data_IF_718426493432
#
_entry.id   IF_718426493432
#
_cell.length_a   1.000
_cell.length_b   1.000
_cell.length_c   1.000
_cell.angle_alpha   90.00
_cell.angle_beta   90.00
_cell.angle_gamma   90.00
#
_symmetry.space_group_name_H-M   'P 1'
#
loop_
_entity.id
_entity.type
_entity.pdbx_description
1 polymer ?
#
# COMPACT_ATOMS: atom_id res chain seq x y z
N UNK A 1 4.67 -20.61 -12.48
CA UNK A 1 4.80 -20.17 -11.39
C UNK A 1 6.59 -19.74 -11.08
N UNK A 2 7.37 -20.34 -11.50
CA UNK A 2 8.78 -20.07 -11.41
C UNK A 2 9.28 -18.96 -12.07
N UNK A 3 9.14 -18.77 -13.25
CA UNK A 3 9.54 -17.63 -13.89
C UNK A 3 8.62 -16.28 -13.29
N UNK A 4 7.51 -16.43 -12.37
CA UNK A 4 6.85 -15.40 -11.46
C UNK A 4 7.30 -15.28 -10.29
N UNK A 5 8.01 -16.34 -9.83
CA UNK A 5 8.44 -15.62 -8.49
C UNK A 5 9.45 -15.11 -8.90
N UNK A 6 10.68 -15.23 -10.10
CA UNK A 6 11.62 -15.02 -9.99
C UNK A 6 11.79 -13.36 -10.78
N UNK A 7 10.92 -13.23 -11.51
CA UNK A 7 10.78 -12.00 -11.84
C UNK A 7 10.09 -11.01 -10.32
N UNK A 8 9.26 -11.36 -10.03
CA UNK A 8 9.30 -10.82 -8.60
C UNK A 8 10.31 -10.47 -7.93
N UNK A 9 11.39 -11.16 -7.55
CA UNK A 9 12.29 -11.29 -6.99
C UNK A 9 13.07 -10.13 -7.18
N UNK A 10 13.47 -10.07 -8.65
CA UNK A 10 14.33 -9.24 -9.11
C UNK A 10 13.95 -7.90 -9.17
N UNK A 11 12.57 -7.61 -9.57
CA UNK A 11 11.59 -6.53 -9.23
C UNK A 11 11.46 -5.56 -7.90
N UNK A 12 11.55 -6.89 -7.16
CA UNK A 12 11.74 -6.47 -5.57
C UNK A 12 13.21 -6.02 -5.34
N UNK A 13 14.08 -6.59 -5.60
CA UNK A 13 15.81 -6.26 -5.41
C UNK A 13 16.29 -5.13 -5.95
N UNK A 14 15.88 -4.57 -7.04
CA UNK A 14 15.69 -3.37 -7.50
C UNK A 14 15.02 -2.49 -7.16
N UNK A 15 14.18 -2.26 -6.20
CA UNK A 15 13.70 -1.20 -5.36
C UNK A 15 14.40 -1.44 -3.85
N UNK A 16 14.44 -2.13 -3.58
CA UNK A 16 14.96 -2.50 -2.17
C UNK A 16 16.84 -1.92 -2.41
N UNK A 17 17.55 -1.89 -3.55
CA UNK A 17 18.87 -1.74 -3.63
C UNK A 17 18.90 0.06 -3.82
N UNK A 18 17.50 0.45 -4.86
CA UNK A 18 17.62 2.04 -5.00
C UNK A 18 16.86 2.52 -4.25
N UNK A 19 16.55 2.16 -3.05
CA UNK A 19 16.04 2.80 -1.70
C UNK A 19 17.80 2.91 -0.65
N UNK A 20 17.93 2.09 -1.03
CA UNK A 20 19.32 1.72 0.02
C UNK A 20 20.27 2.56 -0.51
N UNK A 21 20.58 2.74 -1.78
CA UNK A 21 21.43 3.77 -2.57
C UNK A 21 20.99 5.25 -2.46
N UNK A 22 19.83 5.67 -2.34
CA UNK A 22 19.29 6.51 -2.14
C UNK A 22 19.46 7.11 -1.02
N UNK A 23 19.33 6.09 0.50
CA UNK A 23 19.70 6.54 1.50
C UNK A 23 21.52 6.91 2.24
N UNK A 24 21.94 5.76 1.46
CA UNK A 24 24.03 5.75 1.03
C UNK A 24 24.29 7.35 0.11
N UNK A 25 23.51 7.58 -0.43
CA UNK A 25 23.92 8.64 -1.02
C UNK A 25 23.70 10.01 -0.05
N UNK A 26 22.27 10.03 0.24
CA UNK A 26 22.03 10.85 1.36
C UNK A 26 22.92 10.94 2.49
N UNK A 27 23.45 10.12 2.78
CA UNK A 27 24.81 10.14 4.08
C UNK A 27 25.87 10.72 3.72
N UNK A 28 26.27 10.05 2.41
CA UNK A 28 27.65 10.76 1.49
C UNK A 28 27.30 12.11 1.74
N UNK A 29 26.40 13.07 0.98
CA UNK A 29 26.06 13.65 0.70
C UNK A 29 26.03 14.91 1.53
N UNK A 30 25.62 14.56 2.92
CA UNK A 30 25.67 15.49 4.42
C UNK A 30 27.11 15.55 4.82
N UNK A 31 27.38 13.97 4.95
CA UNK A 31 29.19 13.85 5.09
C UNK A 31 30.22 14.98 4.55
N UNK A 32 30.04 14.82 3.75
CA UNK A 32 30.54 15.40 2.53
C UNK A 32 30.25 17.37 2.33
N UNK A 33 29.09 17.75 2.94
CA UNK A 33 28.94 18.90 2.85
C UNK A 33 28.87 19.50 1.37
N UNK A 34 28.15 18.29 0.59
CA UNK A 34 27.82 18.44 -0.48
C UNK A 34 26.41 19.64 -1.07
N UNK A 35 27.41 20.37 -2.32
CA UNK A 35 26.33 21.80 -2.45
C UNK A 35 25.09 21.12 -3.26
N UNK A 36 24.24 21.45 -3.03
CA UNK A 36 23.27 21.47 -4.50
C UNK A 36 22.51 22.53 -4.72
N UNK A 37 21.79 22.71 -5.75
CA UNK A 37 20.55 23.98 -6.16
C UNK A 37 20.17 24.57 -5.07
N UNK A 38 19.80 23.45 -4.46
CA UNK A 38 18.75 24.28 -2.64
C UNK A 38 19.30 24.59 -1.66
N UNK A 39 21.49 24.72 -1.84
CA UNK A 39 21.99 24.59 -0.56
C UNK A 39 22.60 23.36 -0.14
N UNK A 40 23.85 23.55 0.80
CA UNK A 40 24.08 22.30 1.04
C UNK A 40 23.33 20.95 1.74
N UNK A 41 23.71 20.35 1.28
CA UNK A 41 23.04 18.68 2.17
C UNK A 41 23.22 18.91 3.65
N UNK A 42 22.57 18.80 4.57
CA UNK A 42 22.89 19.00 6.29
C UNK A 42 21.60 18.55 6.94
N UNK A 43 21.78 17.81 7.91
CA UNK A 43 21.07 17.96 9.15
C UNK A 43 19.72 19.20 9.39
N UNK A 44 20.78 19.93 9.35
CA UNK A 44 19.95 21.37 9.52
C UNK A 44 19.11 21.65 9.02
N UNK A 45 19.11 20.66 7.70
CA UNK A 45 17.58 21.09 6.17
C UNK A 45 16.61 20.53 7.20
N UNK A 46 16.61 19.48 8.06
CA UNK A 46 15.49 19.12 8.77
C UNK A 46 14.95 19.76 10.02
N UNK A 47 16.09 20.21 11.05
CA UNK A 47 16.16 20.61 12.31
C UNK A 47 16.05 22.36 12.03
N UNK A 48 16.35 23.42 11.07
CA UNK A 48 16.35 24.72 11.21
C UNK A 48 14.84 24.59 11.01
N UNK A 49 14.63 25.96 12.05
CA UNK A 49 13.34 26.22 11.88
C UNK A 49 12.40 25.37 11.45
N UNK A 50 12.40 24.22 12.44
CA UNK A 50 11.66 23.24 13.00
C UNK A 50 10.49 23.63 13.04
N UNK A 51 9.25 23.04 12.32
CA UNK A 51 7.43 23.57 13.65
C UNK A 51 6.96 21.87 13.08
N UNK A 52 6.15 21.83 13.96
CA UNK A 52 5.26 20.56 14.21
C UNK A 52 4.38 20.41 13.06
N UNK A 53 3.64 21.98 12.74
CA UNK A 53 3.10 21.81 12.10
C UNK A 53 2.87 22.98 11.30
N UNK A 54 3.81 23.04 10.29
CA UNK A 54 4.35 24.27 9.58
C UNK A 54 3.21 24.82 8.22
N UNK A 55 2.35 23.99 8.25
CA UNK A 55 0.81 24.11 7.14
C UNK A 55 -0.36 23.95 8.14
N UNK A 56 -0.15 24.04 9.59
CA UNK A 56 -1.56 24.20 10.79
C UNK A 56 -2.06 22.89 10.64
N UNK A 57 -2.74 22.67 12.14
CA UNK A 57 -2.68 21.38 12.38
C UNK A 57 -3.82 20.45 11.38
N UNK A 58 -4.94 21.27 10.88
CA UNK A 58 -5.70 20.45 10.19
C UNK A 58 -4.94 20.01 8.75
N UNK A 59 -4.19 20.30 8.33
CA UNK A 59 -3.03 19.87 6.87
C UNK A 59 -2.70 18.36 7.72
N UNK A 60 -1.74 18.75 8.71
CA UNK A 60 -1.39 18.07 9.39
C UNK A 60 -1.95 16.28 9.63
N UNK A 61 -3.56 16.26 10.24
CA UNK A 61 -4.38 15.41 10.52
C UNK A 61 -5.26 15.24 8.76
N UNK A 62 -4.94 16.33 7.53
CA UNK A 62 -5.15 15.17 6.47
C UNK A 62 -4.38 14.39 5.96
N UNK A 63 -2.88 14.74 5.92
CA UNK A 63 -1.73 13.40 5.68
C UNK A 63 -2.04 12.12 6.42
N UNK A 64 -2.60 12.26 6.77
CA UNK A 64 -2.96 10.47 7.70
C UNK A 64 -3.51 9.59 6.61
N UNK A 65 -4.35 10.65 6.04
CA UNK A 65 -4.75 9.83 4.63
C UNK A 65 -3.97 9.10 3.51
N UNK A 66 -2.80 10.03 3.50
CA UNK A 66 -1.64 9.47 2.46
C UNK A 66 -0.78 8.34 3.04
N UNK A 67 -0.79 8.86 4.46
CA UNK A 67 0.75 8.11 5.23
C UNK A 67 -0.77 6.29 5.32
N UNK A 68 -1.56 6.35 5.57
CA UNK A 68 -2.29 5.36 5.66
C UNK A 68 -2.42 4.45 4.02
N UNK A 69 -2.33 5.39 3.31
CA UNK A 69 -1.80 4.89 2.19
C UNK A 69 -0.81 4.17 1.31
N UNK A 70 0.16 4.63 2.01
CA UNK A 70 1.53 4.41 1.97
C UNK A 70 1.36 3.01 2.31
N UNK A 71 1.24 2.83 3.44
CA UNK A 71 0.69 1.59 4.04
C UNK A 71 0.11 0.46 3.90
N UNK A 72 -1.06 0.15 2.92
CA UNK A 72 -1.62 -0.77 2.49
C UNK A 72 -1.06 -1.52 1.80
N UNK A 73 -1.56 -2.92 1.88
CA UNK A 73 -1.25 -4.08 1.51
C UNK A 73 0.20 -4.59 2.48
N UNK A 74 -0.13 -4.34 3.42
CA UNK A 74 0.80 -5.13 4.50
C UNK A 74 0.09 -6.51 4.76
N UNK A 75 -0.95 -6.87 4.82
CA UNK A 75 -1.85 -7.85 5.02
C UNK A 75 -1.44 -8.74 3.83
N UNK A 76 -0.90 -8.51 3.14
CA UNK A 76 -0.79 -9.31 2.11
C UNK A 76 0.74 -10.60 2.11
N UNK A 77 1.26 -10.49 3.27
CA UNK A 77 1.72 -11.28 4.30
C UNK A 77 0.91 -12.54 5.27
N UNK A 78 -0.28 -12.31 5.09
CA UNK A 78 -1.29 -13.13 5.54
C UNK A 78 -1.91 -13.99 4.01
N UNK A 79 -2.06 -13.33 3.41
CA UNK A 79 -2.42 -13.85 2.14
C UNK A 79 -1.91 -15.13 1.60
N UNK A 80 -0.54 -14.68 1.49
CA UNK A 80 0.64 -15.70 1.20
C UNK A 80 0.44 -16.99 1.97
N UNK A 81 0.53 -16.94 3.24
CA UNK A 81 0.41 -18.13 4.32
C UNK A 81 -0.19 -20.14 3.57
N UNK A 82 -1.07 -19.40 2.66
CA UNK A 82 -1.35 -21.11 1.76
C UNK A 82 -0.22 -21.36 1.06
N UNK A 83 0.53 -20.47 0.31
CA UNK A 83 1.63 -21.29 -0.31
C UNK A 83 2.94 -20.68 0.47
N UNK A 84 2.92 -20.65 1.54
CA UNK A 84 4.45 -20.60 2.50
C UNK A 84 4.64 -21.64 2.86
N UNK A 85 5.78 -22.27 2.71
CA UNK A 85 6.31 -23.81 3.02
C UNK A 85 6.57 -23.20 4.79
N UNK A 86 5.98 -24.37 5.78
CA UNK A 86 6.11 -23.88 7.17
C UNK A 86 5.51 -22.51 7.59
N UNK A 87 4.03 -22.61 7.82
CA UNK A 87 4.08 -20.86 8.03
C UNK A 87 4.36 -20.30 9.04
N UNK A 88 3.69 -21.44 10.06
CA UNK A 88 3.34 -21.60 11.77
C UNK A 88 5.65 -21.03 12.10
N UNK A 89 6.01 -21.01 11.27
CA UNK A 89 7.42 -20.84 11.72
C UNK A 89 7.64 -19.59 10.95
N UNK A 90 7.26 -19.00 9.42
CA UNK A 90 8.00 -18.18 8.33
C UNK A 90 7.40 -17.05 8.65
N UNK A 91 5.81 -16.60 9.02
CA UNK A 91 4.92 -16.25 9.09
C UNK A 91 5.25 -15.00 10.67
N UNK A 92 5.61 -15.21 11.73
CA UNK A 92 5.90 -14.59 12.92
C UNK A 92 7.11 -14.01 12.91
N UNK A 93 8.46 -14.64 11.79
CA UNK A 93 9.61 -13.90 11.44
C UNK A 93 9.22 -12.75 10.59
N UNK A 94 8.41 -13.17 9.68
CA UNK A 94 8.08 -11.78 8.82
C UNK A 94 7.75 -10.92 9.11
N UNK A 95 6.64 -11.08 10.00
CA UNK A 95 5.50 -9.77 10.76
C UNK A 95 6.06 -9.36 12.06
N UNK A 96 7.21 -10.05 12.43
CA UNK A 96 8.48 -8.73 13.60
C UNK A 96 9.31 -8.17 12.59
N UNK A 97 9.62 -8.47 11.41
CA UNK A 97 10.67 -7.75 10.40
C UNK A 97 10.06 -6.69 9.45
N UNK A 98 8.81 -6.75 9.58
CA UNK A 98 8.13 -5.63 8.97
C UNK A 98 8.33 -3.85 9.46
N UNK A 99 8.42 -4.16 10.93
CA UNK A 99 8.67 -2.57 11.75
C UNK A 99 9.72 -1.91 11.63
N UNK A 100 10.49 -3.09 10.99
CA UNK A 100 12.18 -2.60 10.82
C UNK A 100 12.10 -1.94 9.52
N UNK A 101 12.07 -3.08 8.53
CA UNK A 101 11.72 -2.65 6.93
C UNK A 101 10.79 -1.49 6.76
N UNK A 102 10.23 -1.48 7.36
CA UNK A 102 9.29 -0.25 7.24
C UNK A 102 9.82 1.16 8.09
N UNK A 103 11.19 1.71 9.11
CA UNK A 103 11.57 2.31 9.40
C UNK A 103 12.76 2.64 8.68
N UNK A 104 13.57 1.64 8.12
CA UNK A 104 14.60 1.41 7.35
C UNK A 104 14.03 2.71 5.75
N UNK A 105 13.55 1.65 4.83
CA UNK A 105 12.88 1.89 4.01
C UNK A 105 11.96 3.42 3.55
N UNK A 106 10.71 3.53 4.63
CA UNK A 106 10.55 4.81 4.24
C UNK A 106 10.98 6.03 5.67
N UNK A 107 11.07 6.06 6.50
CA UNK A 107 11.75 6.74 7.39
C UNK A 107 13.27 7.06 7.25
N UNK A 108 14.13 6.03 6.69
CA UNK A 108 15.14 6.73 6.82
C UNK A 108 15.81 7.17 5.02
N UNK A 109 14.67 6.55 4.06
CA UNK A 109 14.55 7.03 2.78
C UNK A 109 13.80 8.91 2.74
N UNK A 110 12.92 9.23 3.43
CA UNK A 110 12.43 10.67 3.75
C UNK A 110 13.38 11.25 4.56
N UNK A 111 13.75 10.60 5.50
CA UNK A 111 15.63 11.87 5.77
C UNK A 111 16.35 11.84 5.15
N UNK A 112 16.78 11.06 4.05
CA UNK A 112 17.69 11.11 3.60
C UNK A 112 17.33 12.42 2.50
N UNK A 113 16.53 12.14 1.81
CA UNK A 113 15.59 13.34 0.71
C UNK A 113 15.87 14.60 1.60
N UNK A 114 14.73 14.73 2.69
CA UNK A 114 14.87 16.10 3.30
C UNK A 114 15.85 16.40 4.03
N UNK A 115 17.46 15.97 4.73
CA UNK A 115 18.78 16.14 4.52
C UNK A 115 19.26 16.61 3.16
N UNK A 116 19.24 16.22 2.17
CA UNK A 116 19.68 16.56 1.17
C UNK A 116 18.76 18.02 0.83
N UNK A 117 17.43 17.94 0.41
CA UNK A 117 16.87 19.35 0.20
C UNK A 117 15.88 19.80 1.43
N UNK A 118 16.17 20.99 1.40
CA UNK A 118 14.34 21.62 1.85
C UNK A 118 13.21 20.84 1.49
N UNK A 119 12.19 20.66 2.49
CA UNK A 119 11.20 20.14 2.14
C UNK A 119 10.17 20.94 1.30
N UNK A 120 10.42 22.60 1.65
CA UNK A 120 9.63 23.63 0.82
C UNK A 120 9.97 23.50 -0.72
N UNK A 121 10.95 23.27 -0.95
CA UNK A 121 11.20 22.88 -2.47
C UNK A 121 11.45 21.78 -2.86
N UNK A 122 10.55 21.16 -2.37
CA UNK A 122 10.78 19.56 -3.46
C UNK A 122 9.20 19.93 -4.05
N UNK A 123 9.66 19.65 -5.29
CA UNK A 123 9.23 19.82 -6.48
C UNK A 123 7.71 18.78 -6.54
N UNK A 124 6.70 19.50 -6.34
CA UNK A 124 5.42 18.65 -6.31
C UNK A 124 5.23 17.64 -7.25
N UNK A 125 5.61 17.66 -8.57
CA UNK A 125 4.91 17.35 -9.70
C UNK A 125 6.37 16.63 -10.15
N UNK A 126 7.45 15.88 -9.51
CA UNK A 126 8.17 15.22 -9.98
C UNK A 126 8.72 14.08 -8.85
N UNK A 127 9.22 12.96 -8.91
CA UNK A 127 9.61 12.38 -7.90
C UNK A 127 11.17 12.54 -7.23
N UNK A 128 10.78 12.93 -5.80
CA UNK A 128 11.70 13.23 -5.25
C UNK A 128 13.29 12.06 -5.57
N UNK A 129 12.79 11.16 -6.20
CA UNK A 129 14.40 9.86 -6.49
C UNK A 129 15.07 10.58 -7.34
N UNK A 130 14.01 11.20 -8.82
CA UNK A 130 14.63 11.40 -9.75
C UNK A 130 15.10 13.30 -9.36
N UNK A 131 14.44 13.79 -8.66
CA UNK A 131 15.28 15.02 -8.17
C UNK A 131 16.50 14.64 -7.56
N UNK A 132 16.93 14.43 -6.53
CA UNK A 132 17.98 13.66 -5.56
C UNK A 132 19.01 13.42 -6.42
N UNK A 133 18.68 12.02 -7.65
CA UNK A 133 19.95 11.75 -8.13
C UNK A 133 20.13 12.77 -9.56
N UNK A 134 19.53 13.40 -10.15
CA UNK A 134 19.44 14.48 -10.67
C UNK A 134 20.46 15.64 -10.29
N UNK A 135 20.66 15.99 -9.13
CA UNK A 135 21.34 17.17 -8.35
C UNK A 135 22.86 16.28 -8.10
N UNK A 136 22.79 15.24 -7.78
CA UNK A 136 24.10 14.75 -8.10
C UNK A 136 25.14 15.23 -9.22
N UNK A 137 24.48 15.23 -10.04
CA UNK A 137 24.79 15.49 -11.73
C UNK A 137 25.19 14.20 -12.73
N UNK A 138 24.61 13.63 -12.03
CA UNK A 138 24.30 12.04 -12.96
C UNK A 138 23.14 12.19 -14.01
N UNK A 139 22.93 12.29 -15.44
CA UNK A 139 22.03 12.95 -15.82
C UNK A 139 21.37 11.92 -16.55
N UNK A 140 22.03 10.59 -16.20
CA UNK A 140 21.25 9.39 -17.24
C UNK A 140 20.59 8.76 -15.75
N UNK A 141 21.01 9.01 -14.61
CA UNK A 141 20.61 8.75 -13.52
C UNK A 141 18.63 9.10 -13.44
N UNK A 142 18.33 10.10 -14.35
CA UNK A 142 16.75 10.16 -13.88
C UNK A 142 16.10 8.82 -14.69
N UNK A 143 16.73 9.18 -16.02
CA UNK A 143 16.46 7.73 -16.78
C UNK A 143 16.28 6.32 -16.33
N UNK A 144 17.09 6.11 -15.33
CA UNK A 144 17.38 4.77 -14.71
C UNK A 144 16.15 4.81 -13.64
N UNK A 145 16.29 5.76 -12.95
CA UNK A 145 15.30 5.87 -11.56
C UNK A 145 13.90 5.98 -12.19
N UNK A 146 13.84 6.53 -12.89
CA UNK A 146 12.27 6.17 -13.86
C UNK A 146 12.12 5.16 -14.17
N UNK A 147 13.45 4.16 -14.36
CA UNK A 147 12.63 2.78 -15.32
C UNK A 147 12.80 1.65 -13.75
N UNK A 148 13.27 2.44 -12.77
CA UNK A 148 12.95 1.58 -11.47
C UNK A 148 11.29 1.80 -11.26
N UNK A 149 11.46 3.08 -10.83
CA UNK A 149 10.03 3.92 -10.62
C UNK A 149 9.04 2.71 -11.36
N UNK A 150 9.06 2.79 -12.92
CA UNK A 150 8.10 2.03 -13.46
C UNK A 150 8.27 0.44 -13.21
N UNK A 151 9.69 -0.21 -13.14
CA UNK A 151 9.38 -1.53 -12.48
C UNK A 151 9.08 -1.84 -11.56
N UNK A 152 8.88 -0.60 -10.38
CA UNK A 152 8.80 -0.84 -9.06
C UNK A 152 6.94 -0.77 -9.03
N UNK A 153 6.26 -0.34 -10.33
CA UNK A 153 5.11 -0.14 -9.82
C UNK A 153 4.20 -1.32 -11.06
N UNK A 154 5.03 -1.94 -11.95
CA UNK A 154 4.82 -2.94 -12.70
C UNK A 154 4.66 -4.30 -11.21
N UNK A 155 5.79 -4.11 -10.83
CA UNK A 155 5.41 -5.20 -9.39
C UNK A 155 4.52 -5.17 -8.97
N UNK A 156 4.31 -4.45 -8.23
CA UNK A 156 2.81 -3.95 -7.28
C UNK A 156 1.67 -4.40 -8.05
N UNK A 157 1.46 -3.95 -9.59
CA UNK A 157 0.33 -4.13 -10.05
C UNK A 157 0.26 -6.11 -10.15
N UNK A 158 1.23 -6.62 -10.60
CA UNK A 158 1.54 -7.91 -10.52
C UNK A 158 0.69 -8.29 -9.20
N UNK A 159 1.51 -8.52 -8.16
CA UNK A 159 1.37 -8.89 -7.30
C UNK A 159 -0.17 -8.54 -6.68
N UNK A 160 -0.71 -7.65 -7.07
CA UNK A 160 -1.85 -6.94 -6.65
C UNK A 160 -2.93 -7.70 -7.54
N UNK A 161 -2.60 -7.96 -8.71
CA UNK A 161 -3.53 -9.04 -10.15
C UNK A 161 -3.53 -10.54 -9.65
N UNK A 162 -2.65 -10.46 -8.94
CA UNK A 162 -2.26 -12.34 -8.87
C UNK A 162 -3.25 -12.53 -7.48
N UNK A 163 -3.09 -11.53 -6.44
CA UNK A 163 -3.95 -11.80 -5.08
C UNK A 163 -5.45 -11.27 -5.10
N UNK A 164 -6.03 -10.64 -6.49
CA UNK A 164 -7.34 -10.12 -6.50
C UNK A 164 -8.02 -11.28 -7.27
N UNK A 165 -7.23 -11.83 -8.22
CA UNK A 165 -7.24 -13.08 -9.13
C UNK A 165 -7.80 -14.66 -8.23
N UNK A 166 -6.98 -14.52 -7.16
CA UNK A 166 -6.92 -15.62 -6.21
C UNK A 166 -8.12 -15.28 -5.08
N UNK A 167 -8.30 -14.18 -4.94
CA UNK A 167 -9.39 -13.75 -4.10
C UNK A 167 -10.86 -14.32 -4.93
N UNK A 168 -10.73 -13.38 -6.06
CA UNK A 168 -12.09 -13.62 -7.35
C UNK A 168 -12.68 -15.48 -7.30
N UNK A 169 -11.39 -16.16 -7.05
CA UNK A 169 -11.64 -17.25 -7.82
C UNK A 169 -12.17 -18.29 -6.30
N UNK A 170 -11.54 -17.45 -5.80
CA UNK A 170 -12.01 -18.35 -4.31
C UNK A 170 -13.59 -17.93 -3.62
N UNK A 171 -13.85 -16.43 -4.30
CA UNK A 171 -15.30 -16.40 -4.27
C UNK A 171 -16.49 -17.08 -5.02
N UNK A 172 -15.46 -17.12 -6.16
CA UNK A 172 -16.68 -17.58 -7.42
C UNK A 172 -16.53 -19.29 -6.88
N UNK A 173 -15.72 -19.67 -6.24
CA UNK A 173 -15.81 -21.04 -5.84
C UNK A 173 -16.78 -21.54 -4.29
N UNK A 174 -16.75 -20.89 -3.86
CA UNK A 174 -17.59 -20.53 -2.87
C UNK A 174 -19.56 -19.95 -2.81
N UNK A 175 -19.66 -19.72 -4.23
CA UNK A 175 -21.05 -19.40 -5.03
C UNK A 175 -20.90 -20.20 -6.11
N UNK A 176 -21.26 -21.42 -6.22
CA UNK A 176 -21.70 -22.40 -7.34
C UNK A 176 -22.61 -21.97 -7.76
N UNK A 177 -23.67 -20.87 -7.47
CA UNK A 177 -24.94 -21.06 -7.74
C UNK A 177 -24.88 -19.48 -8.80
N UNK A 178 -23.99 -18.96 -8.76
CA UNK A 178 -23.67 -17.57 -9.24
C UNK A 178 -23.94 -18.03 -10.92
N UNK A 179 -24.63 -17.31 -11.94
CA UNK A 179 -24.97 -17.43 -12.77
C UNK A 179 -23.64 -17.18 -13.77
N UNK A 180 -23.30 -15.53 -13.40
CA UNK A 180 -22.20 -14.85 -14.18
C UNK A 180 -20.77 -15.47 -13.81
N UNK A 181 -20.72 -15.64 -12.25
CA UNK A 181 -18.84 -16.55 -12.24
C UNK A 181 -18.91 -17.99 -13.29
N UNK A 182 -20.44 -18.85 -13.33
CA UNK A 182 -19.92 -20.02 -13.72
C UNK A 182 -19.95 -19.42 -15.53
N UNK A 183 -20.78 -18.28 -15.79
CA UNK A 183 -20.53 -18.56 -17.47
C UNK A 183 -18.88 -17.57 -17.64
N UNK A 184 -18.80 -16.92 -16.89
CA UNK A 184 -16.90 -16.17 -17.12
C UNK A 184 -15.97 -17.35 -16.46
N UNK A 185 -16.41 -18.62 -16.38
CA UNK A 185 -15.76 -19.47 -15.74
C UNK A 185 -14.51 -19.08 -14.73
N UNK A 186 -14.59 -18.27 -13.72
CA UNK A 186 -13.95 -17.58 -12.88
C UNK A 186 -13.55 -18.62 -11.69
N UNK A 187 -14.12 -19.45 -11.29
CA UNK A 187 -13.76 -21.22 -10.55
C UNK A 187 -12.86 -22.04 -11.48
N UNK A 188 -12.57 -21.65 -12.39
CA UNK A 188 -11.98 -22.78 -13.28
C UNK A 188 -10.52 -22.32 -12.68
N UNK A 189 -9.27 -23.58 -12.82
CA UNK A 189 -7.78 -23.47 -12.44
C UNK A 189 -7.54 -23.51 -13.74
N UNK A 190 -5.67 -23.25 -14.80
CA UNK A 190 -4.82 -23.66 -15.52
C UNK A 190 -4.87 -24.65 -15.58
N UNK A 191 -3.84 -25.26 -16.60
CA UNK A 191 -3.26 -26.61 -16.11
C UNK A 191 -2.56 -26.44 -15.51
N UNK A 192 -1.80 -25.09 -15.13
CA UNK A 192 -0.74 -24.75 -14.46
C UNK A 192 -1.25 -24.63 -12.71
N UNK A 193 -2.62 -24.99 -12.25
CA UNK A 193 -3.52 -25.01 -10.99
C UNK A 193 -3.08 -23.31 -10.43
N UNK A 194 -3.00 -22.51 -11.65
CA UNK A 194 -3.76 -21.00 -12.10
C UNK A 194 -5.25 -20.37 -12.55
N UNK A 195 -5.91 -19.71 -11.17
CA UNK A 195 -7.05 -19.20 -11.87
C UNK A 195 -6.95 -17.78 -13.07
N UNK A 196 -6.49 -18.38 -14.28
CA UNK A 196 -5.60 -17.18 -14.78
C UNK A 196 -6.81 -16.46 -15.23
N UNK A 197 -8.58 -16.98 -15.81
CA UNK A 197 -9.47 -16.36 -16.25
C UNK A 197 -10.04 -15.62 -14.96
N UNK A 198 -9.77 -15.54 -13.67
CA UNK A 198 -9.95 -14.94 -12.96
C UNK A 198 -8.88 -13.52 -12.43
N UNK A 199 -7.54 -13.72 -12.53
CA UNK A 199 -6.84 -12.94 -13.32
C UNK A 199 -6.75 -12.46 -14.53
N UNK A 200 -7.28 -12.56 -15.53
CA UNK A 200 -7.47 -12.25 -16.68
C UNK A 200 -9.03 -11.01 -16.66
N UNK A 201 -10.17 -11.65 -15.32
CA UNK A 201 -11.11 -10.80 -15.32
C UNK A 201 -10.32 -9.35 -14.48
N UNK A 202 -9.84 -9.51 -13.40
CA UNK A 202 -9.67 -8.37 -12.42
C UNK A 202 -8.30 -7.54 -13.53
N UNK A 203 -7.61 -8.16 -14.23
CA UNK A 203 -6.40 -7.26 -15.35
C UNK A 203 -7.56 -6.11 -15.84
N UNK A 204 -8.37 -6.64 -16.59
CA UNK A 204 -9.39 -6.05 -18.00
C UNK A 204 -9.86 -4.97 -16.49
N UNK A 205 -10.90 -5.17 -15.27
CA UNK A 205 -11.15 -3.99 -14.57
C UNK A 205 -10.18 -3.16 -14.46
N UNK A 206 -9.07 -3.74 -14.29
CA UNK A 206 -7.68 -2.34 -13.97
C UNK A 206 -7.32 -1.71 -14.92
N UNK A 207 -7.13 -2.16 -15.86
CA UNK A 207 -7.48 -1.41 -17.36
C UNK A 207 -8.47 -0.45 -17.73
N UNK A 208 -9.53 -1.02 -17.26
CA UNK A 208 -10.84 -0.05 -17.72
C UNK A 208 -10.23 1.36 -16.39
N UNK A 209 -9.89 0.85 -15.45
CA UNK A 209 -9.79 2.29 -14.24
C UNK A 209 -8.98 2.68 -14.83
N UNK A 210 -8.03 2.55 -15.32
CA UNK A 210 -6.81 3.13 -15.90
C UNK A 210 -7.06 4.10 -17.23
N UNK A 211 -8.08 4.11 -17.83
CA UNK A 211 -9.22 4.92 -18.97
C UNK A 211 -9.19 6.10 -18.14
N UNK A 212 -10.25 6.18 -17.10
CA UNK A 212 -10.19 7.60 -16.07
C UNK A 212 -9.10 8.32 -16.03
N UNK A 213 -8.18 7.97 -16.28
CA UNK A 213 -6.90 8.80 -16.20
C UNK A 213 -6.32 10.13 -17.21
N UNK A 214 -7.62 9.41 -18.29
CA UNK A 214 -7.62 9.95 -19.71
C UNK A 214 -8.73 10.91 -19.96
N UNK A 215 -9.73 10.94 -19.32
CA UNK A 215 -10.97 11.49 -19.51
C UNK A 215 -10.74 12.78 -18.80
N UNK A 216 -11.66 14.18 -19.94
CA UNK A 216 -10.64 15.22 -19.81
C UNK A 216 -12.21 15.87 -18.17
N UNK A 217 -11.62 16.80 -17.21
CA UNK A 217 -12.17 16.71 -15.95
C UNK A 217 -11.99 16.34 -15.34
N UNK A 218 -11.37 15.01 -15.03
CA UNK A 218 -10.54 14.06 -13.92
C UNK A 218 -9.49 14.49 -13.43
N UNK A 219 -9.48 16.17 -13.49
CA UNK A 219 -7.75 16.12 -12.74
C UNK A 219 -6.90 15.36 -11.78
N UNK A 220 -7.64 14.52 -10.49
CA UNK A 220 -7.34 14.24 -9.68
C UNK A 220 -7.78 13.16 -9.54
N UNK A 221 -7.55 12.06 -10.62
CA UNK A 221 -8.17 10.38 -10.45
C UNK A 221 -6.87 9.55 -9.75
N UNK A 222 -5.88 9.99 -9.58
CA UNK A 222 -5.21 9.81 -8.76
C UNK A 222 -5.14 9.57 -7.03
N UNK A 223 -5.87 10.65 -6.61
CA UNK A 223 -6.17 11.13 -5.41
C UNK A 223 -7.85 10.62 -4.97
N UNK A 224 -8.86 10.26 -6.62
CA UNK A 224 -10.19 9.72 -6.36
C UNK A 224 -9.63 8.10 -5.87
N UNK A 225 -9.00 7.60 -6.46
CA UNK A 225 -8.76 6.15 -6.94
C UNK A 225 -8.22 5.85 -5.37
N UNK A 226 -7.12 6.64 -4.82
CA UNK A 226 -6.88 6.17 -3.46
C UNK A 226 -7.06 6.51 -2.28
N UNK A 227 -8.17 7.74 -2.42
CA UNK A 227 -8.90 7.50 -1.15
C UNK A 227 -9.74 6.68 -1.34
N UNK A 228 -10.63 6.10 -2.73
CA UNK A 228 -11.89 5.26 -2.75
C UNK A 228 -10.99 4.21 -1.99
N UNK A 229 -9.95 3.65 -2.53
CA UNK A 229 -8.96 2.14 -1.89
C UNK A 229 -8.92 2.46 -0.71
N UNK A 230 -8.73 3.42 0.16
CA UNK A 230 -8.31 3.36 1.39
C UNK A 230 -9.19 3.30 2.10
N UNK A 231 -10.50 4.57 1.71
CA UNK A 231 -12.07 3.64 2.43
C UNK A 231 -12.43 2.33 2.31
N UNK A 232 -12.19 1.86 2.02
CA UNK A 232 -12.62 0.21 1.59
C UNK A 232 -11.56 -0.59 1.88
N UNK A 233 -10.22 -0.57 2.23
CA UNK A 233 -9.51 -0.89 2.95
C UNK A 233 -9.52 -0.75 4.52
N UNK A 234 -9.55 0.39 4.88
CA UNK A 234 -9.88 0.78 6.34
C UNK A 234 -11.28 -0.08 7.21
N UNK A 235 -12.47 -0.40 6.28
CA UNK A 235 -13.44 -1.41 6.78
C UNK A 235 -12.89 -2.21 6.81
N UNK A 236 -11.89 -2.95 6.05
CA UNK A 236 -11.58 -4.55 6.01
C UNK A 236 -11.01 -4.61 7.13
N UNK A 237 -9.80 -3.56 7.52
CA UNK A 237 -9.02 -3.68 8.33
C UNK A 237 -9.79 -3.62 9.86
N UNK A 238 -10.56 -2.77 9.72
CA UNK A 238 -12.07 -2.66 10.94
C UNK A 238 -12.58 -4.02 10.99
N UNK A 239 -13.24 -4.42 9.98
CA UNK A 239 -13.60 -6.08 10.37
C UNK A 239 -12.72 -7.24 10.46
N UNK A 240 -11.65 -7.17 10.28
CA UNK A 240 -10.27 -7.88 10.53
C UNK A 240 -9.82 -8.34 12.47
N UNK A 241 -10.26 -6.26 12.75
CA UNK A 241 -9.71 -5.91 14.09
C UNK A 241 -10.94 -6.86 15.12
N UNK A 242 -12.17 -6.82 14.61
CA UNK A 242 -13.31 -7.41 15.18
C UNK A 242 -13.46 -8.57 15.07
N UNK A 243 -13.14 -9.21 13.39
CA UNK A 243 -12.82 -10.92 13.92
C UNK A 243 -11.89 -11.31 14.97
N UNK A 244 -10.78 -10.70 14.70
CA UNK A 244 -9.90 -10.60 15.57
C UNK A 244 -10.46 -10.94 17.26
N UNK A 245 -10.82 -10.27 17.86
CA UNK A 245 -11.69 -9.97 19.08
C UNK A 245 -12.42 -11.32 19.35
N UNK A 246 -13.46 -11.51 17.88
CA UNK A 246 -14.58 -12.57 18.34
C UNK A 246 -13.30 -14.01 18.34
N UNK A 247 -12.46 -14.27 17.87
CA UNK A 247 -11.66 -15.18 17.46
C UNK A 247 -10.93 -15.84 18.55
N UNK A 248 -10.21 -14.45 19.71
CA UNK A 248 -9.30 -14.64 20.77
C UNK A 248 -10.60 -15.15 21.54
N UNK A 249 -11.63 -14.87 21.47
CA UNK A 249 -12.55 -15.92 22.52
C UNK A 249 -13.37 -17.49 22.17
N UNK A 250 -13.03 -17.59 20.70
CA UNK A 250 -13.01 -18.72 20.63
C UNK A 250 -12.48 -19.80 20.85
N UNK A 251 -13.04 -20.84 21.15
CA UNK A 251 -12.42 -22.65 21.53
C UNK A 251 -11.24 -22.67 20.51
N UNK A 252 -11.56 -22.09 19.23
CA UNK A 252 -10.51 -22.19 18.04
C UNK A 252 -8.88 -21.69 17.93
N UNK A 253 -9.07 -20.78 19.16
CA UNK A 253 -7.55 -19.85 19.42
C UNK A 253 -6.69 -20.80 19.63
N UNK A 254 -5.49 -20.48 18.75
CA UNK A 254 -4.29 -21.19 18.82
C UNK A 254 -3.22 -19.96 19.42
N UNK A 255 -2.60 -20.89 20.95
CA UNK A 255 -1.80 -19.63 21.20
C UNK A 255 -0.83 -19.71 20.93
N UNK A 256 0.43 -20.91 19.74
CA UNK A 256 1.22 -21.38 19.83
C UNK A 256 1.57 -20.60 18.54
N UNK A 257 1.21 -19.71 18.12
CA UNK A 257 1.55 -18.66 17.03
C UNK A 257 1.86 -17.33 17.39
N UNK A 258 2.17 -16.69 16.41
CA UNK A 258 1.52 -14.84 16.30
C UNK A 258 0.82 -14.16 17.67
N UNK A 259 0.97 -14.17 18.80
CA UNK A 259 -0.51 -13.68 19.00
C UNK A 259 -0.21 -12.26 19.78
N UNK A 260 -1.28 -11.23 19.65
CA UNK A 260 -1.46 -9.95 19.37
C UNK A 260 -0.65 -9.41 21.14
N UNK A 261 0.24 -8.90 21.41
CA UNK A 261 0.39 -8.28 22.73
C UNK A 261 -0.94 -7.27 23.47
N UNK A 262 -0.81 -7.43 24.78
CA UNK A 262 -2.21 -6.19 24.95
C UNK A 262 -3.48 -6.13 24.36
N UNK A 263 -3.91 -7.14 23.69
CA UNK A 263 -5.14 -7.42 22.53
C UNK A 263 -6.31 -6.39 22.88
N UNK A 264 -6.47 -6.43 24.53
CA UNK A 264 -7.64 -5.87 25.15
C UNK A 264 -7.79 -4.65 24.94
N UNK A 265 -6.44 -3.72 24.52
CA UNK A 265 -6.51 -2.06 25.00
C UNK A 265 -5.73 -1.71 23.30
N UNK A 266 -4.95 -2.34 22.89
CA UNK A 266 -3.87 -2.10 21.81
C UNK A 266 -5.00 -2.82 20.66
N UNK A 267 -6.28 -3.78 20.27
CA UNK A 267 -7.23 -4.02 19.52
C UNK A 267 -8.32 -2.64 19.13
N UNK A 268 -8.75 -2.27 20.37
CA UNK A 268 -10.07 -1.39 20.19
C UNK A 268 -9.41 -0.32 19.94
N UNK A 269 -7.80 0.37 20.42
CA UNK A 269 -7.41 1.28 20.02
C UNK A 269 -6.70 1.78 18.19
N UNK A 270 -6.40 0.50 17.94
CA UNK A 270 -6.07 0.28 16.74
C UNK A 270 -7.64 0.46 15.57
N UNK A 271 -8.71 -0.21 15.91
CA UNK A 271 -10.00 0.32 15.31
C UNK A 271 -10.42 2.27 15.76
N UNK A 272 -10.18 2.40 16.75
CA UNK A 272 -10.61 3.98 16.69
C UNK A 272 -9.63 4.62 16.07
N UNK A 273 -7.98 4.37 16.18
CA UNK A 273 -7.71 5.06 14.54
C UNK A 273 -7.75 4.74 13.84
N UNK A 274 -8.59 3.96 12.65
CA UNK A 274 -8.70 3.67 11.75
C UNK A 274 -10.13 4.45 11.16
N UNK A 275 -10.53 4.24 12.36
CA UNK A 275 -12.33 5.64 12.17
C UNK A 275 -11.73 6.98 12.33
N UNK A 276 -10.76 7.22 12.80
CA UNK A 276 -10.45 8.44 12.93
C UNK A 276 -9.36 8.91 11.33
N UNK A 277 -8.82 7.88 10.56
CA UNK A 277 -7.87 7.88 9.53
C UNK A 277 -9.58 8.12 8.44
N UNK A 278 -10.12 7.16 8.49
CA UNK A 278 -11.80 7.39 7.86
C UNK A 278 -12.41 8.91 8.15
N UNK A 279 -12.55 9.37 8.87
CA UNK A 279 -12.69 10.90 9.03
C UNK A 279 -12.10 11.61 8.52
N UNK A 280 -10.72 11.57 8.31
CA UNK A 280 -9.55 12.27 7.19
C UNK A 280 -10.26 12.24 5.95
N UNK A 281 -10.40 11.38 5.77
CA UNK A 281 -10.87 11.36 4.12
C UNK A 281 -11.81 11.88 3.50
N UNK A 282 -12.96 12.43 4.31
CA UNK A 282 -13.82 13.91 4.55
C UNK A 282 -13.15 15.28 4.58
N UNK A 283 -11.88 15.01 5.11
CA UNK A 283 -11.99 16.68 5.38
C UNK A 283 -10.68 17.60 4.14
N UNK A 284 -10.94 16.18 3.13
CA UNK A 284 -10.25 16.70 1.96
C UNK A 284 -10.92 16.93 0.98
N UNK A 285 -10.81 18.26 0.07
CA UNK A 285 -11.64 18.39 -1.81
C UNK A 285 -11.49 17.36 -2.33
N UNK A 286 -9.98 16.90 -2.27
CA UNK A 286 -9.15 15.58 -3.43
C UNK A 286 -9.87 14.42 -3.14
N UNK A 287 -10.21 14.02 -2.00
CA UNK A 287 -10.51 12.91 -1.56
C UNK A 287 -11.58 12.50 -1.04
N UNK A 288 -12.56 13.75 -0.68
CA UNK A 288 -13.72 13.06 0.01
C UNK A 288 -15.04 12.55 -1.29
N UNK A 289 -15.00 12.96 -2.21
CA UNK A 289 -15.76 11.97 -3.36
C UNK A 289 -15.46 10.48 -3.26
N UNK A 290 -14.08 10.36 -3.21
CA UNK A 290 -13.50 9.35 -3.07
C UNK A 290 -14.06 8.09 -1.78
N UNK A 291 -14.02 9.22 -0.92
CA UNK A 291 -14.89 9.01 0.33
C UNK A 291 -16.02 8.43 0.22
N UNK A 292 -16.61 9.07 -0.22
CA UNK A 292 -18.47 9.01 -0.28
C UNK A 292 -18.83 8.06 -1.19
N UNK A 293 -17.76 7.23 -2.46
CA UNK A 293 -18.29 6.14 -3.09
C UNK A 293 -17.84 4.72 -1.99
N UNK A 294 -16.62 4.80 -1.30
CA UNK A 294 -16.71 3.76 -0.76
C UNK A 294 -17.42 4.06 0.25
N UNK A 295 -18.12 4.60 1.08
CA UNK A 295 -19.12 4.71 1.95
C UNK A 295 -20.16 4.03 1.56
N UNK A 296 -20.45 4.52 -0.20
CA UNK A 296 -21.62 3.76 -0.32
C UNK A 296 -21.67 2.27 -0.94
N UNK A 297 -20.06 2.01 -1.49
CA UNK A 297 -20.09 0.61 -1.68
C UNK A 297 -20.08 0.01 -0.16
N UNK A 298 -19.56 0.39 0.43
CA UNK A 298 -19.79 -0.84 2.13
C UNK A 298 -20.90 -0.82 2.18
N UNK A 299 -21.73 0.02 2.46
CA UNK A 299 -23.17 -0.19 2.36
C UNK A 299 -24.04 -1.07 1.98
N UNK A 300 -23.79 -0.39 0.29
CA UNK A 300 -24.27 -1.74 -0.60
C UNK A 300 -24.02 -2.78 -0.50
N UNK A 301 -23.01 -3.01 -0.32
CA UNK A 301 -22.14 -4.55 0.07
C UNK A 301 -22.71 -4.98 1.13
N UNK A 302 -22.67 -4.32 2.32
CA UNK A 302 -23.32 -4.78 3.84
C UNK A 302 -24.81 -5.19 3.76
N UNK A 303 -25.79 -4.44 2.83
CA UNK A 303 -27.04 -4.61 2.81
C UNK A 303 -26.98 -6.41 2.00
N UNK A 304 -26.64 -6.60 0.74
CA UNK A 304 -26.52 -7.65 -0.38
C UNK A 304 -26.22 -8.61 0.32
N UNK A 305 -24.68 -8.71 1.60
CA UNK A 305 -24.06 -9.53 2.49
C UNK A 305 -24.98 -10.29 3.22
N UNK A 306 -26.15 -9.40 4.22
CA UNK A 306 -27.02 -9.59 5.28
C UNK A 306 -28.09 -10.71 4.61
N UNK A 307 -28.77 -9.80 3.22
CA UNK A 307 -30.03 -10.48 2.54
C UNK A 307 -29.53 -12.14 2.25
N UNK A 308 -28.32 -12.03 1.52
CA UNK A 308 -27.66 -13.38 0.90
C UNK A 308 -27.47 -14.14 2.50
N UNK A 309 -27.50 -13.49 3.16
CA UNK A 309 -27.34 -14.80 4.59
C UNK A 309 -28.24 -14.91 5.22
N UNK A 310 -29.63 -14.37 5.07
CA UNK A 310 -31.16 -14.85 5.40
C UNK A 310 -31.86 -15.58 4.60
N UNK A 311 -31.16 -15.75 3.06
CA UNK A 311 -31.65 -16.90 2.10
C UNK A 311 -30.91 -18.31 2.42
#
# INVERSE_FOLDING_TARGET
MKVFGEVEFWFGMIKIVTILALIATGIFMVTTNFETPAGHASLTNITNGFQMFPNGWVKFVMAFQMVFFAYQAIEFVGITTSETANPRQVLPKAIKEIPIRIVIFYVGALLAIMAIFPWQQLPVNKSPFVTVFQMVGIKWAAGLINFVVLTAAASSLNSTLYSTGRHLYQIAKETPNSKVMNRLKLNSLSRMGIPSRAIIFSAIVVAVSAFINVLPGVSDAFALITASSSGVYIAIYILTMLAHLKYRKSKEFMPDGFVMPAYKVLNPLTIVFFLFVFVCLFLQESTYIGAIGATIWIILFGIYSNWKHNQ
#
